data_IF_492321695893
#
_entry.id   IF_492321695893
#
_cell.length_a   1.000
_cell.length_b   1.000
_cell.length_c   1.000
_cell.angle_alpha   90.00
_cell.angle_beta   90.00
_cell.angle_gamma   90.00
#
_symmetry.space_group_name_H-M   'P 1'
#
loop_
_entity.id
_entity.type
_entity.pdbx_description
1 polymer ?
#
# COMPACT_ATOMS: atom_id res chain seq x y z
N UNK A 1 15.35 -4.97 -8.17
CA UNK A 1 14.79 -3.79 -6.80
C UNK A 1 13.99 -4.43 -6.28
N UNK A 2 13.18 -5.05 -6.37
CA UNK A 2 11.75 -5.78 -5.94
C UNK A 2 12.30 -6.78 -5.08
N UNK A 3 12.77 -7.44 -5.55
CA UNK A 3 13.12 -8.78 -4.75
C UNK A 3 14.31 -8.45 -3.17
N UNK A 4 14.33 -7.20 -3.13
CA UNK A 4 15.31 -6.85 -2.10
C UNK A 4 14.52 -6.15 -1.24
N UNK A 5 13.20 -5.90 -1.61
CA UNK A 5 12.54 -4.73 -0.41
C UNK A 5 11.43 -5.78 0.14
N UNK A 6 10.33 -4.99 1.09
CA UNK A 6 9.13 -5.84 1.42
C UNK A 6 8.00 -5.00 0.21
N UNK A 7 7.93 -3.52 0.47
CA UNK A 7 7.07 -2.43 0.10
C UNK A 7 7.66 -2.04 -1.16
N UNK A 8 7.29 -1.94 -2.23
CA UNK A 8 7.95 -0.86 -3.50
C UNK A 8 6.71 0.19 -3.65
N UNK A 9 7.26 1.35 -3.36
CA UNK A 9 6.65 2.62 -3.96
C UNK A 9 6.82 2.70 -5.64
N UNK A 10 6.10 3.34 -5.68
CA UNK A 10 6.65 3.75 -7.45
C UNK A 10 5.96 5.43 -7.81
N UNK A 11 6.69 6.20 -7.04
CA UNK A 11 6.25 7.78 -7.39
C UNK A 11 6.60 8.62 -8.65
N UNK A 12 6.69 7.71 -9.44
CA UNK A 12 7.15 7.79 -11.18
C UNK A 12 6.34 7.74 -12.16
N UNK A 13 5.78 8.46 -12.61
CA UNK A 13 5.12 8.35 -13.92
C UNK A 13 5.84 8.48 -15.51
N UNK A 14 5.29 7.99 -16.76
CA UNK A 14 4.14 8.00 -16.82
C UNK A 14 3.97 6.31 -16.41
N UNK A 15 3.04 5.94 -15.73
CA UNK A 15 2.40 5.04 -15.39
C UNK A 15 2.04 3.61 -16.14
N UNK A 16 1.18 4.66 -17.55
CA UNK A 16 1.23 3.96 -18.63
C UNK A 16 1.99 2.89 -19.66
N UNK A 17 2.85 3.46 -19.73
CA UNK A 17 4.06 3.19 -20.16
C UNK A 17 5.57 1.83 -19.61
N UNK A 18 5.15 2.61 -18.16
CA UNK A 18 6.21 1.51 -17.38
C UNK A 18 5.78 1.53 -16.30
N UNK A 19 4.53 1.46 -15.33
CA UNK A 19 4.20 0.81 -14.18
C UNK A 19 3.84 -0.42 -14.58
N UNK A 20 3.08 -0.89 -15.74
CA UNK A 20 3.02 -2.41 -15.62
C UNK A 20 4.48 -3.36 -15.57
N UNK A 21 5.44 -3.21 -15.87
CA UNK A 21 6.74 -3.73 -15.69
C UNK A 21 7.01 -4.08 -14.27
N UNK A 22 6.68 -2.85 -13.46
CA UNK A 22 6.84 -2.86 -12.06
C UNK A 22 6.24 -3.55 -11.61
N UNK A 23 4.63 -3.67 -11.68
CA UNK A 23 3.81 -4.58 -10.98
C UNK A 23 4.07 -5.61 -11.01
N UNK A 24 4.19 -6.48 -12.20
CA UNK A 24 4.97 -7.42 -12.59
C UNK A 24 5.90 -8.30 -11.74
N UNK A 25 6.95 -6.96 -12.05
CA UNK A 25 8.12 -7.61 -11.20
C UNK A 25 7.46 -8.13 -9.37
N UNK A 26 7.34 -7.23 -9.32
CA UNK A 26 6.52 -6.94 -7.40
C UNK A 26 6.05 -8.22 -7.49
N UNK A 27 5.07 -9.01 -8.17
CA UNK A 27 4.08 -10.10 -8.31
C UNK A 27 5.11 -10.84 -7.99
N UNK A 28 6.21 -10.62 -8.94
CA UNK A 28 7.08 -12.45 -9.52
C UNK A 28 8.03 -12.32 -8.03
N UNK A 29 8.16 -11.61 -7.24
CA UNK A 29 9.11 -11.00 -6.41
C UNK A 29 8.54 -11.62 -5.03
N UNK A 30 7.27 -11.90 -4.93
CA UNK A 30 6.29 -11.45 -3.64
C UNK A 30 6.49 -10.20 -3.05
N UNK A 31 6.60 -9.20 -3.80
CA UNK A 31 7.01 -8.28 -3.03
C UNK A 31 5.54 -6.91 -2.74
N UNK A 32 5.11 -6.48 -1.68
CA UNK A 32 4.06 -5.72 -2.04
C UNK A 32 4.12 -4.53 -2.89
N UNK A 33 3.15 -3.49 -3.54
CA UNK A 33 3.81 -2.80 -4.30
C UNK A 33 2.29 -1.24 -4.11
N UNK A 34 2.85 -0.33 -4.15
CA UNK A 34 2.10 1.11 -4.23
C UNK A 34 2.68 2.03 -5.10
N UNK A 35 1.32 2.83 -5.12
CA UNK A 35 1.91 4.27 -5.83
C UNK A 35 1.20 5.25 -5.86
N UNK A 36 1.44 6.39 -6.41
CA UNK A 36 0.48 7.53 -6.42
C UNK A 36 -0.18 8.22 -7.55
N UNK A 37 -0.05 7.33 -8.72
CA UNK A 37 -0.66 7.08 -9.68
C UNK A 37 -2.20 7.79 -10.08
N UNK A 38 -2.46 8.75 -11.10
CA UNK A 38 -3.64 9.29 -11.49
C UNK A 38 -4.12 9.09 -13.23
N UNK A 39 -3.80 7.66 -13.29
CA UNK A 39 -3.60 7.47 -14.65
C UNK A 39 -4.70 6.22 -14.62
N UNK A 40 -6.29 6.36 -14.85
CA UNK A 40 -7.36 5.89 -14.55
C UNK A 40 -7.53 4.52 -15.65
N UNK A 41 -6.94 4.53 -16.84
CA UNK A 41 -6.62 3.40 -17.85
C UNK A 41 -5.83 2.75 -16.92
N UNK A 42 -4.19 3.21 -16.49
CA UNK A 42 -3.48 2.23 -15.94
C UNK A 42 -3.94 1.11 -14.86
N UNK A 43 -4.65 1.65 -14.16
CA UNK A 43 -5.41 1.41 -12.65
C UNK A 43 -6.29 0.50 -13.23
N UNK A 44 -7.13 0.49 -13.71
CA UNK A 44 -8.23 -0.37 -14.37
C UNK A 44 -7.79 -1.99 -15.23
N UNK A 45 -6.66 -1.13 -16.04
CA UNK A 45 -5.93 -2.40 -16.79
C UNK A 45 -5.05 -3.40 -15.98
N UNK A 46 -3.89 -2.97 -14.56
CA UNK A 46 -3.42 -3.53 -13.86
C UNK A 46 -4.53 -4.43 -13.22
N UNK A 47 -5.54 -4.13 -12.69
CA UNK A 47 -6.75 -4.58 -11.58
C UNK A 47 -6.86 -6.00 -12.71
N UNK A 48 -7.27 -5.59 -14.21
CA UNK A 48 -8.17 -6.82 -15.19
C UNK A 48 -6.85 -7.85 -15.18
N UNK A 49 -5.03 -7.34 -15.07
CA UNK A 49 -4.49 -8.32 -15.90
C UNK A 49 -3.89 -8.99 -14.75
N UNK A 50 -3.60 -8.37 -13.93
CA UNK A 50 -2.89 -8.81 -12.54
C UNK A 50 -3.10 -9.72 -10.93
N UNK A 51 -4.97 -8.75 -11.26
CA UNK A 51 -6.07 -9.25 -10.05
C UNK A 51 -5.57 -10.37 -9.38
N UNK A 52 -5.57 -11.41 -10.16
CA UNK A 52 -5.63 -13.33 -8.98
C UNK A 52 -4.36 -13.46 -9.30
N UNK A 53 -3.17 -13.16 -10.34
CA UNK A 53 -1.76 -13.16 -10.02
C UNK A 53 -1.51 -12.82 -8.83
N UNK A 54 -1.78 -11.74 -8.37
CA UNK A 54 -1.48 -11.18 -7.13
C UNK A 54 -2.01 -11.89 -6.09
N UNK A 55 -3.06 -12.23 -6.02
CA UNK A 55 -3.93 -12.74 -4.87
C UNK A 55 -3.43 -14.63 -4.78
N UNK A 56 -2.95 -15.07 -5.87
CA UNK A 56 -2.30 -16.11 -5.79
C UNK A 56 -0.64 -16.23 -5.10
N UNK A 57 -0.40 -14.92 -5.82
CA UNK A 57 1.45 -14.67 -4.56
C UNK A 57 0.89 -14.49 -3.43
N UNK A 58 -0.73 -13.77 -2.78
CA UNK A 58 -0.35 -13.36 -1.61
C UNK A 58 0.44 -11.48 -1.46
N UNK A 59 0.06 -11.10 -2.31
CA UNK A 59 1.16 -9.64 -2.67
C UNK A 59 -0.32 -8.90 -2.67
N UNK A 60 -0.05 -7.55 -1.96
CA UNK A 60 -0.50 -6.67 -1.81
C UNK A 60 -0.29 -5.23 -3.18
N UNK A 61 -1.42 -4.90 -3.92
CA UNK A 61 -0.96 -4.16 -5.15
C UNK A 61 -1.98 -3.40 -4.67
N UNK A 62 -1.43 -1.44 -4.48
CA UNK A 62 -2.63 -0.51 -4.13
C UNK A 62 -2.37 0.47 -5.28
N UNK A 63 -3.34 1.42 -5.89
CA UNK A 63 -2.89 2.24 -6.51
C UNK A 63 -3.41 3.62 -5.80
N UNK A 64 -3.09 4.70 -6.61
CA UNK A 64 -3.68 6.44 -6.23
C UNK A 64 -3.82 6.15 -4.67
N UNK A 65 -2.53 5.53 -3.68
CA UNK A 65 -2.24 5.94 -2.41
C UNK A 65 -1.93 7.97 -2.42
N UNK A 66 -2.57 8.29 -3.17
CA UNK A 66 -1.90 10.47 -3.19
C UNK A 66 -2.92 11.27 -2.79
N UNK A 67 -2.77 12.84 -2.48
CA UNK A 67 -3.56 13.47 -1.49
C UNK A 67 -4.97 13.55 -1.64
N UNK A 68 -5.10 13.05 -2.82
CA UNK A 68 -6.92 13.52 -3.52
C UNK A 68 -7.78 12.27 -3.13
N UNK A 69 -6.76 10.67 -3.27
CA UNK A 69 -7.77 9.52 -3.34
C UNK A 69 -7.47 8.78 -1.23
N UNK A 70 -6.61 9.12 -0.51
CA UNK A 70 -6.61 8.69 0.35
C UNK A 70 -7.59 9.01 1.49
N UNK A 71 -7.93 10.30 1.49
CA UNK A 71 -8.49 10.51 2.14
C UNK A 71 -10.09 10.18 1.73
N UNK A 72 -10.46 10.31 -0.08
CA UNK A 72 -12.09 9.62 -0.24
C UNK A 72 -12.04 8.45 0.13
N UNK A 73 -11.12 7.73 -0.39
CA UNK A 73 -11.08 6.13 0.48
C UNK A 73 -11.76 5.92 1.61
N UNK A 74 -10.93 6.72 2.80
CA UNK A 74 -11.47 6.79 4.03
C UNK A 74 -12.48 7.43 4.77
N UNK A 75 -12.79 8.20 4.09
CA UNK A 75 -13.93 8.96 3.89
C UNK A 75 -15.40 8.15 3.62
N UNK A 76 -15.44 7.70 2.47
CA UNK A 76 -16.43 6.88 1.72
C UNK A 76 -16.46 5.22 3.17
N UNK A 77 -15.21 4.93 3.67
CA UNK A 77 -15.02 3.74 4.55
C UNK A 77 -15.92 4.23 5.61
N UNK A 78 -15.51 5.13 6.07
CA UNK A 78 -16.05 5.60 7.32
C UNK A 78 -17.59 5.99 7.13
N UNK A 79 -17.70 6.78 6.04
CA UNK A 79 -19.37 6.67 5.98
C UNK A 79 -20.10 5.61 5.95
N UNK A 80 -19.53 4.27 4.87
CA UNK A 80 -20.36 3.30 4.91
C UNK A 80 -20.19 2.79 6.40
N UNK A 81 -19.37 2.48 6.72
CA UNK A 81 -19.45 2.13 8.40
C UNK A 81 -20.56 2.57 9.71
N UNK A 82 -20.77 3.79 8.97
CA UNK A 82 -21.86 3.69 10.22
C UNK A 82 -23.27 3.56 9.42
N UNK A 83 -23.88 3.07 8.86
CA UNK A 83 -24.73 2.25 8.54
C UNK A 83 -24.71 0.59 8.38
N UNK A 84 -25.01 -0.14 9.75
CA UNK A 84 -24.85 -1.52 10.12
C UNK A 84 -25.69 -2.04 9.27
N UNK A 85 -26.16 -3.49 9.38
CA UNK A 85 -26.90 -4.29 8.26
C UNK A 85 -28.12 -4.05 9.29
N UNK A 86 -29.47 -3.47 8.43
CA UNK A 86 -29.80 -4.00 7.21
C UNK A 86 -29.38 -2.72 6.29
N UNK A 87 -29.08 -1.67 7.18
CA UNK A 87 -28.66 -0.63 6.63
C UNK A 87 -27.92 -0.59 5.61
N UNK A 88 -27.52 -0.05 4.43
CA UNK A 88 -26.19 0.37 3.53
C UNK A 88 -26.03 1.74 3.11
N UNK A 89 -25.44 2.15 3.03
CA UNK A 89 -24.66 3.18 1.91
C UNK A 89 -24.88 2.81 0.82
N UNK A 90 -25.55 3.58 0.07
CA UNK A 90 -26.18 3.40 -1.54
C UNK A 90 -25.45 4.99 -2.06
N UNK A 91 -24.80 5.45 -1.79
CA UNK A 91 -24.18 6.60 -2.12
C UNK A 91 -23.22 7.43 -1.32
N UNK A 92 -21.74 8.24 -1.74
CA UNK A 92 -21.30 9.07 -1.00
C UNK A 92 -20.56 10.20 -2.12
N UNK A 93 -20.93 10.98 -1.80
CA UNK A 93 -20.30 12.22 -2.41
C UNK A 93 -18.98 13.22 -1.50
N UNK A 94 -18.13 13.26 -2.04
CA UNK A 94 -17.09 13.97 -1.04
C UNK A 94 -16.26 15.23 -2.02
N UNK A 95 -16.46 16.49 -1.70
CA UNK A 95 -15.90 17.61 -2.12
C UNK A 95 -14.73 18.22 -1.74
N UNK A 96 -13.48 17.79 -2.33
CA UNK A 96 -12.35 18.41 -1.66
C UNK A 96 -12.15 19.85 -2.26
N UNK A 97 -11.85 21.02 -1.34
CA UNK A 97 -11.55 22.10 -1.74
C UNK A 97 -10.12 22.43 -1.21
N UNK A 98 -9.25 22.63 -2.20
CA UNK A 98 -7.96 22.67 -2.26
C UNK A 98 -7.80 24.69 -1.97
N UNK A 99 -7.62 25.12 -1.41
CA UNK A 99 -7.37 26.20 -1.20
C UNK A 99 -5.49 26.51 -1.08
N UNK A 100 -5.23 27.41 -2.05
CA UNK A 100 -3.78 27.76 -2.19
C UNK A 100 -4.02 29.06 -1.38
N UNK A 101 -3.00 29.37 -0.69
CA UNK A 101 -2.97 30.59 -0.46
C UNK A 101 -1.62 31.15 -0.52
N UNK A 102 -1.81 31.70 -1.73
CA UNK A 102 -0.64 31.90 -2.52
C UNK A 102 0.74 31.42 -2.70
N UNK A 103 1.09 31.40 -4.26
CA UNK A 103 2.09 30.43 -4.66
C UNK A 103 3.42 31.10 -3.91
N UNK A 104 4.11 30.27 -3.52
CA UNK A 104 5.50 30.84 -2.87
C UNK A 104 6.54 30.90 -4.23
N UNK A 105 7.34 32.06 -4.30
CA UNK A 105 7.95 32.30 -5.39
C UNK A 105 9.05 30.56 -5.91
N UNK A 106 8.43 30.33 -7.46
CA UNK A 106 9.31 29.13 -7.56
C UNK A 106 8.41 28.04 -7.39
N UNK A 107 7.16 27.92 -6.91
CA UNK A 107 6.10 26.99 -7.86
C UNK A 107 5.84 26.49 -8.84
N UNK A 108 6.08 26.06 -9.14
CA UNK A 108 6.45 24.97 -10.42
C UNK A 108 5.52 23.36 -10.50
N UNK A 109 4.43 23.12 -11.66
CA UNK A 109 4.50 22.12 -11.78
C UNK A 109 5.69 20.98 -12.57
N UNK A 110 5.15 19.56 -12.03
CA UNK A 110 6.58 18.94 -11.88
C UNK A 110 5.93 18.17 -13.73
N UNK A 111 6.82 18.27 -15.18
CA UNK A 111 6.77 17.84 -16.10
C UNK A 111 6.11 16.48 -15.91
N UNK A 112 6.11 15.07 -15.20
CA UNK A 112 5.83 14.42 -15.13
C UNK A 112 4.46 14.27 -14.76
N UNK A 113 4.15 15.02 -13.67
CA UNK A 113 2.47 15.09 -13.26
C UNK A 113 1.32 15.63 -14.54
N UNK A 114 2.29 16.72 -14.85
CA UNK A 114 1.66 17.24 -16.50
C UNK A 114 1.34 16.22 -17.57
N UNK A 115 2.53 15.37 -17.47
CA UNK A 115 2.60 14.52 -18.72
C UNK A 115 1.49 13.14 -18.15
N UNK A 116 1.50 12.54 -17.03
CA UNK A 116 0.26 12.16 -16.15
C UNK A 116 -1.04 12.35 -16.43
N UNK A 117 -1.37 13.86 -16.03
CA UNK A 117 -2.62 14.06 -16.51
C UNK A 117 -3.24 13.90 -17.86
N UNK A 118 -2.23 14.23 -18.50
CA UNK A 118 -2.59 14.29 -20.51
C UNK A 118 -2.49 12.51 -20.96
N UNK A 119 -1.48 11.75 -20.59
CA UNK A 119 -1.62 10.69 -20.36
C UNK A 119 -3.15 9.43 -20.01
N UNK A 120 -3.20 9.99 -18.48
CA UNK A 120 -4.55 9.45 -18.02
C UNK A 120 -6.06 9.73 -18.35
N UNK A 121 -6.09 11.14 -19.10
CA UNK A 121 -7.26 11.90 -19.29
C UNK A 121 -7.72 11.19 -21.12
N UNK A 122 -6.46 11.08 -21.38
CA UNK A 122 -6.16 11.07 -22.98
C UNK A 122 -6.89 9.01 -23.22
N UNK A 123 -6.85 8.17 -22.30
CA UNK A 123 -7.01 7.30 -22.58
C UNK A 123 -8.93 6.95 -22.43
N UNK A 124 -9.60 7.91 -22.06
CA UNK A 124 -11.26 7.86 -21.91
C UNK A 124 -11.60 6.33 -22.39
N UNK A 125 -11.93 6.15 -23.53
CA UNK A 125 -12.07 4.97 -24.42
C UNK A 125 -11.88 3.55 -23.98
N UNK A 126 -10.65 3.47 -23.08
CA UNK A 126 -10.09 2.41 -22.83
C UNK A 126 -10.26 2.28 -21.54
N UNK A 127 -10.47 3.31 -20.92
CA UNK A 127 -11.07 3.43 -19.16
C UNK A 127 -12.48 2.74 -19.33
N UNK A 128 -13.03 3.34 -20.09
CA UNK A 128 -14.99 2.93 -20.69
C UNK A 128 -14.94 1.37 -20.88
N UNK A 129 -13.97 0.90 -21.74
CA UNK A 129 -13.79 -0.43 -21.92
C UNK A 129 -13.86 -1.41 -20.77
N UNK A 130 -12.61 -1.39 -20.06
CA UNK A 130 -11.70 -1.63 -19.08
C UNK A 130 -12.78 -1.75 -17.83
N UNK A 131 -13.67 -0.18 -17.33
CA UNK A 131 -14.70 -0.65 -16.42
C UNK A 131 -15.59 -1.36 -16.80
N UNK A 132 -16.29 -1.90 -18.07
CA UNK A 132 -17.43 -2.22 -18.64
C UNK A 132 -16.89 -3.71 -18.27
N UNK A 133 -15.83 -4.48 -18.57
CA UNK A 133 -14.94 -5.45 -18.41
C UNK A 133 -14.83 -5.98 -16.81
N UNK A 134 -14.48 -5.00 -15.93
CA UNK A 134 -14.12 -4.95 -14.68
C UNK A 134 -15.75 -5.49 -13.88
N UNK A 135 -16.92 -4.85 -14.20
CA UNK A 135 -18.31 -4.61 -13.91
C UNK A 135 -19.05 -6.08 -13.79
N UNK A 136 -18.40 -6.50 -15.15
CA UNK A 136 -18.49 -8.26 -15.60
C UNK A 136 -17.78 -8.99 -14.62
N UNK A 137 -16.75 -8.60 -14.78
CA UNK A 137 -15.93 -9.87 -13.45
C UNK A 137 -16.50 -9.98 -12.36
N UNK A 138 -17.17 -8.34 -11.53
CA UNK A 138 -17.26 -8.87 -10.74
C UNK A 138 -18.70 -9.00 -10.41
N UNK A 139 -19.26 -8.86 -11.26
CA UNK A 139 -20.98 -9.53 -11.47
C UNK A 139 -20.80 -11.07 -11.73
N UNK A 140 -20.08 -11.60 -12.39
CA UNK A 140 -18.96 -13.52 -12.14
C UNK A 140 -19.07 -13.68 -11.20
N UNK A 141 -17.93 -12.99 -10.53
CA UNK A 141 -17.44 -13.26 -9.22
C UNK A 141 -18.36 -13.34 -8.03
N UNK A 142 -19.57 -12.23 -7.66
CA UNK A 142 -20.73 -12.37 -7.18
C UNK A 142 -21.45 -13.47 -7.78
N UNK A 143 -21.81 -13.72 -7.97
CA UNK A 143 -23.07 -14.71 -8.64
C UNK A 143 -21.98 -16.67 -8.40
N UNK A 144 -20.70 -16.60 -8.53
CA UNK A 144 -20.06 -17.63 -7.86
C UNK A 144 -19.58 -17.59 -6.49
N UNK A 145 -20.20 -16.34 -5.68
CA UNK A 145 -19.83 -16.97 -4.52
C UNK A 145 -18.89 -16.37 -3.67
N UNK A 146 -17.53 -16.03 -4.30
CA UNK A 146 -16.33 -15.86 -4.06
C UNK A 146 -16.11 -14.80 -2.81
N UNK A 147 -16.50 -15.18 -1.85
CA UNK A 147 -15.99 -14.63 -0.27
C UNK A 147 -14.31 -13.92 -1.18
N UNK A 148 -14.53 -12.44 -1.11
CA UNK A 148 -13.00 -11.88 -1.14
C UNK A 148 -12.34 -11.75 0.54
N UNK A 149 -11.88 -13.06 1.08
CA UNK A 149 -11.56 -12.21 2.12
C UNK A 149 -10.93 -11.18 2.66
N UNK A 150 -11.52 -10.81 4.12
CA UNK A 150 -11.32 -9.56 4.21
C UNK A 150 -10.22 -9.44 4.33
N UNK A 151 -9.20 -8.13 4.57
CA UNK A 151 -7.66 -8.41 4.00
C UNK A 151 -7.03 -8.37 5.38
N UNK A 152 -6.78 -9.78 5.16
CA UNK A 152 -5.98 -10.40 6.25
C UNK A 152 -5.33 -9.63 7.20
N UNK A 153 -5.28 -9.74 7.99
CA UNK A 153 -4.43 -8.61 9.56
C UNK A 153 -3.31 -8.60 8.86
N UNK A 154 -2.26 -7.51 8.61
CA UNK A 154 -1.26 -7.28 7.99
C UNK A 154 0.02 -8.70 8.02
N UNK A 155 -0.38 -9.79 7.20
CA UNK A 155 0.52 -10.87 8.02
C UNK A 155 1.72 -10.20 8.25
N UNK A 156 2.54 -11.19 9.28
CA UNK A 156 4.02 -10.23 9.60
C UNK A 156 4.39 -10.03 8.69
N UNK A 157 5.89 -9.44 8.98
CA UNK A 157 6.76 -8.89 7.73
C UNK A 157 7.29 -10.25 7.44
N UNK A 158 7.52 -10.35 5.65
CA UNK A 158 7.35 -11.40 5.45
C UNK A 158 9.22 -11.12 5.49
N UNK A 159 9.98 -11.71 6.16
CA UNK A 159 11.46 -10.88 6.17
C UNK A 159 12.49 -11.73 4.79
N UNK A 160 12.95 -10.67 4.32
CA UNK A 160 13.34 -10.24 3.08
C UNK A 160 14.79 -11.65 3.53
N UNK A 161 14.78 -12.59 2.71
CA UNK A 161 15.95 -13.64 3.12
C UNK A 161 17.23 -12.75 2.84
N UNK A 162 18.12 -12.95 3.56
CA UNK A 162 19.72 -12.27 3.02
C UNK A 162 20.22 -12.73 2.10
N UNK A 163 20.34 -12.18 1.08
CA UNK A 163 20.91 -12.88 -0.27
C UNK A 163 21.86 -13.22 0.21
N UNK A 164 22.13 -14.69 -0.01
CA UNK A 164 23.57 -15.61 -0.19
C UNK A 164 24.54 -14.36 -0.81
N UNK A 165 25.35 -14.69 -0.68
CA UNK A 165 27.22 -13.63 -1.10
C UNK A 165 26.63 -11.93 -1.02
N UNK A 166 27.19 -11.43 0.53
CA UNK A 166 27.65 -10.77 0.87
C UNK A 166 29.12 -11.10 1.34
N UNK A 167 30.38 -11.80 0.19
CA UNK A 167 31.62 -11.74 0.39
C UNK A 167 32.14 -10.35 1.35
N UNK A 168 31.84 -10.52 2.43
CA UNK A 168 32.88 -9.44 3.15
C UNK A 168 34.16 -9.92 2.81
N UNK A 169 35.36 -9.55 1.66
CA UNK A 169 36.41 -8.97 2.05
C UNK A 169 37.04 -8.55 3.15
N UNK A 170 38.32 -9.05 3.71
CA UNK A 170 38.60 -9.15 4.57
C UNK A 170 38.44 -7.41 5.58
N UNK A 171 38.65 -7.92 6.58
CA UNK A 171 39.09 -6.82 7.48
C UNK A 171 39.08 -7.77 8.78
N UNK A 172 40.18 -8.07 8.68
CA UNK A 172 41.07 -8.89 9.97
C UNK A 172 41.47 -7.61 11.16
N UNK A 173 40.04 -7.89 12.12
CA UNK A 173 40.14 -6.91 13.72
C UNK A 173 39.58 -7.58 14.73
N UNK A 174 40.29 -8.12 15.19
CA UNK A 174 40.17 -8.88 17.07
C UNK A 174 39.13 -9.05 17.56
N UNK A 175 38.75 -10.20 17.57
CA UNK A 175 37.27 -10.54 18.97
C UNK A 175 37.72 -10.23 20.41
N UNK A 176 36.57 -9.36 20.87
CA UNK A 176 36.50 -9.49 22.23
C UNK A 176 34.74 -10.21 22.07
N UNK A 177 34.80 -11.13 22.72
CA UNK A 177 33.43 -12.08 23.63
C UNK A 177 33.77 -11.26 25.14
N UNK A 178 32.27 -10.71 25.07
CA UNK A 178 31.67 -9.95 26.33
C UNK A 178 30.33 -11.10 26.49
N UNK A 179 30.08 -12.25 26.90
CA UNK A 179 29.02 -13.16 27.42
C UNK A 179 28.29 -12.53 28.26
N UNK A 180 26.83 -11.42 28.02
CA UNK A 180 26.12 -10.78 29.37
C UNK A 180 25.08 -11.70 29.12
N UNK A 181 24.81 -12.73 30.43
CA UNK A 181 23.55 -13.44 29.95
C UNK A 181 22.25 -12.97 30.21
N UNK A 182 21.35 -13.81 29.30
CA UNK A 182 19.86 -13.16 29.62
C UNK A 182 19.56 -13.62 31.23
N UNK A 183 19.64 -13.13 32.23
CA UNK A 183 18.72 -13.47 33.53
C UNK A 183 17.53 -13.01 33.67
N UNK A 184 16.99 -14.06 33.14
CA UNK A 184 15.46 -14.42 33.79
C UNK A 184 15.14 -14.13 35.25
N UNK A 185 13.85 -13.39 35.55
CA UNK A 185 13.97 -13.15 37.11
C UNK A 185 11.77 -14.15 37.19
N UNK A 186 12.48 -15.80 37.84
CA UNK A 186 11.07 -16.05 38.27
C UNK A 186 10.74 -15.07 39.33
N UNK A 187 9.53 -15.53 39.69
CA UNK A 187 8.65 -14.83 41.13
C UNK A 187 8.43 -16.11 41.53
N UNK A 188 8.15 -16.08 42.89
CA UNK A 188 8.41 -17.19 44.17
C UNK A 188 7.24 -18.19 44.15
N UNK A 189 6.33 -18.21 42.68
CA UNK A 189 5.02 -19.12 42.50
C UNK A 189 5.21 -19.42 41.01
N UNK A 190 6.81 -19.37 40.36
CA UNK A 190 6.85 -20.17 39.02
C UNK A 190 6.08 -20.18 37.84
N UNK A 191 5.31 -18.87 37.82
CA UNK A 191 4.20 -19.01 36.66
C UNK A 191 4.93 -17.92 35.86
N UNK A 192 5.36 -18.07 34.06
CA UNK A 192 5.54 -16.73 33.30
C UNK A 192 5.01 -15.81 33.01
N UNK A 193 5.18 -14.59 33.51
CA UNK A 193 4.30 -13.59 33.26
C UNK A 193 4.81 -12.57 31.91
N UNK A 194 4.16 -12.44 30.96
CA UNK A 194 4.32 -11.47 29.85
C UNK A 194 4.74 -10.16 30.56
N UNK A 195 5.90 -9.36 30.22
CA UNK A 195 5.86 -7.98 30.33
C UNK A 195 4.16 -7.34 30.08
N UNK A 196 3.74 -6.45 30.83
CA UNK A 196 2.96 -5.41 30.41
C UNK A 196 3.61 -4.04 30.47
N UNK A 197 2.89 -4.00 28.83
CA UNK A 197 3.11 -2.47 28.32
C UNK A 197 2.56 -1.25 28.77
N UNK A 198 2.83 -0.72 29.92
CA UNK A 198 1.97 0.33 29.59
C UNK A 198 2.26 1.29 28.53
N UNK A 199 1.09 2.02 28.07
CA UNK A 199 0.86 2.70 26.95
C UNK A 199 0.48 4.14 27.50
N UNK A 200 2.00 4.54 28.12
CA UNK A 200 1.92 5.96 28.57
C UNK A 200 1.77 6.98 27.33
N UNK A 201 0.51 7.55 27.35
CA UNK A 201 0.36 8.63 25.87
C UNK A 201 1.03 10.06 26.57
N UNK A 202 2.42 10.52 25.97
CA UNK A 202 3.21 11.45 26.52
C UNK A 202 2.10 12.42 25.72
N UNK A 203 1.90 13.23 26.75
CA UNK A 203 0.70 14.79 25.81
C UNK A 203 2.09 15.61 25.47
N UNK A 204 1.84 15.81 24.09
CA UNK A 204 2.37 16.95 23.62
C UNK A 204 1.92 18.50 24.53
N UNK A 205 2.78 19.38 25.01
CA UNK A 205 2.17 20.51 25.72
C UNK A 205 2.20 21.72 24.58
N UNK A 206 0.90 21.86 24.47
CA UNK A 206 0.35 22.87 23.87
C UNK A 206 1.48 24.20 23.91
N UNK A 207 1.87 24.74 22.65
CA UNK A 207 2.12 26.31 22.45
C UNK A 207 1.52 26.94 21.98
N UNK A 208 0.60 27.60 23.00
CA UNK A 208 0.01 29.52 22.65
C UNK A 208 0.66 30.40 23.91
#
# INVERSE_FOLDING_TARGET
MSARTHVLMNATGPYRFYGEAVVSACIATTTDYCDLCGEPEFIDRCQLKHSDAARTAGVLVVHACAFDSVPADLGTLFTAMQFPPPALCAHADMYHVVSVEGSPPGASGHATTFRAAVHGFGGAGETRAQRKASARRDRVEALQGQHVPPPTSLAPPRRCSPSSKRRRRGARGRRRRSARSSRWRLDRRGKRRAPARHCEWDRVPDQH
#
